data_IF_126053423378
#
_entry.id   IF_126053423378
#
_cell.length_a   1.000
_cell.length_b   1.000
_cell.length_c   1.000
_cell.angle_alpha   90.00
_cell.angle_beta   90.00
_cell.angle_gamma   90.00
#
_symmetry.space_group_name_H-M   'P 1'
#
loop_
_entity.id
_entity.type
_entity.pdbx_description
1 polymer ?
#
# COMPACT_ATOMS: atom_id res chain seq x y z
N UNK A 1 41.59 -28.60 13.83
CA UNK A 1 40.59 -27.95 14.46
C UNK A 1 39.43 -29.15 15.08
N UNK A 2 38.69 -28.66 16.23
CA UNK A 2 38.31 -29.63 16.70
C UNK A 2 36.70 -29.55 15.86
N UNK A 3 36.04 -30.66 15.86
CA UNK A 3 34.44 -30.62 15.07
C UNK A 3 33.40 -30.00 15.50
N UNK A 4 33.94 -29.59 16.74
CA UNK A 4 33.14 -28.19 17.72
C UNK A 4 33.16 -27.28 16.92
N UNK A 5 34.57 -26.41 16.43
CA UNK A 5 34.80 -25.46 16.17
C UNK A 5 33.89 -25.10 14.62
N UNK A 6 34.33 -26.71 13.77
CA UNK A 6 34.14 -26.65 12.31
C UNK A 6 32.55 -26.98 12.08
N UNK A 7 31.63 -26.89 12.90
CA UNK A 7 30.49 -26.60 12.97
C UNK A 7 29.70 -25.59 13.50
N UNK A 8 30.10 -25.09 14.77
CA UNK A 8 29.92 -23.32 14.51
C UNK A 8 30.20 -22.07 13.09
N UNK A 9 31.40 -22.79 12.73
CA UNK A 9 31.81 -21.86 11.60
C UNK A 9 30.92 -22.21 10.59
N UNK A 10 30.65 -23.51 10.02
CA UNK A 10 29.53 -23.74 9.27
C UNK A 10 28.49 -22.86 10.00
N UNK A 11 27.75 -23.05 10.95
CA UNK A 11 26.53 -22.37 11.38
C UNK A 11 26.61 -20.47 11.18
N UNK A 12 27.74 -20.26 11.54
CA UNK A 12 28.13 -18.39 11.38
C UNK A 12 28.16 -18.14 9.68
N UNK A 13 28.57 -19.08 8.49
CA UNK A 13 28.53 -18.72 7.70
C UNK A 13 27.39 -19.00 6.43
N UNK A 14 26.01 -19.97 7.19
CA UNK A 14 24.93 -20.25 6.59
C UNK A 14 23.95 -18.82 7.17
N UNK A 15 23.81 -18.84 8.24
CA UNK A 15 23.10 -18.03 8.98
C UNK A 15 22.76 -16.31 8.13
N UNK A 16 23.41 -15.98 7.83
CA UNK A 16 23.39 -14.62 7.00
C UNK A 16 22.57 -15.02 5.46
N UNK A 17 23.30 -16.45 5.19
CA UNK A 17 22.32 -16.85 3.49
C UNK A 17 21.05 -16.87 4.00
N UNK A 18 20.81 -18.10 5.18
CA UNK A 18 19.46 -18.01 5.25
C UNK A 18 18.52 -17.33 5.93
N UNK A 19 19.30 -15.64 6.05
CA UNK A 19 18.59 -14.48 6.66
C UNK A 19 18.05 -13.83 5.23
N UNK A 20 19.22 -13.91 4.58
CA UNK A 20 18.78 -12.84 3.01
C UNK A 20 17.50 -14.25 2.50
N UNK A 21 17.90 -15.51 2.83
CA UNK A 21 16.28 -16.10 1.60
C UNK A 21 15.00 -16.04 2.45
N UNK A 22 15.42 -15.70 3.56
CA UNK A 22 14.21 -15.34 4.44
C UNK A 22 13.53 -14.04 4.68
N UNK A 23 14.02 -13.14 4.17
CA UNK A 23 14.29 -11.62 4.06
C UNK A 23 13.04 -11.56 2.90
N UNK A 24 11.69 -11.66 3.32
CA UNK A 24 10.64 -11.03 2.70
C UNK A 24 11.27 -9.69 1.33
N UNK A 25 10.79 -10.08 0.14
CA UNK A 25 11.24 -9.21 -1.07
C UNK A 25 10.74 -7.80 -0.95
N UNK A 26 10.97 -6.89 -1.54
CA UNK A 26 10.48 -5.66 -1.62
C UNK A 26 9.23 -5.96 -2.50
N UNK A 27 8.92 -6.63 -3.19
CA UNK A 27 7.67 -6.91 -4.02
C UNK A 27 6.37 -7.22 -3.14
N UNK A 28 6.89 -8.36 -2.33
CA UNK A 28 5.94 -8.76 -1.38
C UNK A 28 5.62 -7.85 0.08
N UNK A 29 6.85 -6.95 0.39
CA UNK A 29 6.21 -5.95 0.87
C UNK A 29 5.61 -5.11 0.96
N UNK A 30 5.75 -4.35 -0.65
CA UNK A 30 4.94 -3.62 -1.14
C UNK A 30 2.82 -4.19 -1.14
N UNK A 31 3.17 -6.04 -1.58
CA UNK A 31 1.84 -6.65 -1.59
C UNK A 31 1.30 -6.64 -0.22
N UNK A 32 2.05 -6.50 0.89
CA UNK A 32 1.49 -6.75 2.02
C UNK A 32 1.18 -4.96 2.48
N UNK A 33 1.42 -4.12 1.90
CA UNK A 33 1.77 -2.52 2.13
C UNK A 33 0.21 -2.14 1.58
N UNK A 34 0.16 -2.89 0.28
CA UNK A 34 -1.66 -2.49 -0.03
C UNK A 34 -3.04 -3.67 0.54
N UNK A 35 -2.75 -4.81 0.93
CA UNK A 35 -3.16 -5.87 1.76
C UNK A 35 -3.79 -4.95 2.82
N UNK A 36 -2.82 -4.67 3.51
CA UNK A 36 -3.31 -4.03 5.07
C UNK A 36 -3.87 -2.53 4.96
N UNK A 37 -2.74 -1.59 3.93
CA UNK A 37 -3.37 -0.12 3.35
C UNK A 37 -5.49 -0.36 3.37
N UNK A 38 -5.49 -1.13 2.50
CA UNK A 38 -7.49 -1.87 2.28
C UNK A 38 -7.99 -1.67 2.96
N UNK A 39 -7.46 -2.43 4.40
CA UNK A 39 -7.64 -3.24 5.72
C UNK A 39 -8.13 -2.16 6.75
N UNK A 40 -7.04 -1.07 6.60
CA UNK A 40 -6.88 0.11 7.33
C UNK A 40 -8.31 0.94 7.36
N UNK A 41 -8.44 0.94 5.95
CA UNK A 41 -9.33 2.24 5.52
C UNK A 41 -10.57 1.98 5.66
N UNK A 42 -10.40 0.22 5.31
CA UNK A 42 -12.02 -0.42 5.76
C UNK A 42 -12.13 -0.21 7.46
N UNK A 43 -11.60 0.02 8.00
CA UNK A 43 -11.81 0.02 9.61
C UNK A 43 -11.83 1.42 9.72
N UNK A 44 -11.48 2.57 9.07
CA UNK A 44 -11.50 3.68 9.48
C UNK A 44 -10.55 4.74 9.96
N UNK A 45 -9.14 3.77 10.08
CA UNK A 45 -8.36 4.14 10.90
C UNK A 45 -7.23 4.97 10.02
N UNK A 46 -7.31 6.18 10.32
CA UNK A 46 -7.03 7.10 9.46
C UNK A 46 -5.55 7.38 9.58
N UNK A 47 -4.78 7.38 11.12
CA UNK A 47 -3.50 7.37 11.25
C UNK A 47 -2.85 5.93 10.39
N UNK A 48 -3.18 4.95 10.87
CA UNK A 48 -2.70 3.97 9.95
C UNK A 48 -2.93 4.14 8.16
N UNK A 49 -3.57 4.59 7.97
CA UNK A 49 -3.67 5.27 6.22
C UNK A 49 -2.42 6.22 6.21
N UNK A 50 -2.78 6.78 6.53
CA UNK A 50 -1.76 7.92 6.61
C UNK A 50 -0.28 7.79 6.54
N UNK A 51 0.23 6.54 7.51
CA UNK A 51 1.19 5.88 7.79
C UNK A 51 2.06 5.36 6.82
N UNK A 52 1.41 5.02 6.13
CA UNK A 52 1.53 4.64 4.20
C UNK A 52 1.42 5.56 3.47
N UNK A 53 1.31 6.69 3.79
CA UNK A 53 1.64 7.86 2.86
C UNK A 53 2.99 8.79 2.91
N UNK A 54 3.76 9.03 2.28
CA UNK A 54 4.94 10.10 2.09
C UNK A 54 4.48 11.14 2.86
N UNK A 55 5.65 11.77 3.84
CA UNK A 55 5.07 13.16 3.85
C UNK A 55 5.54 14.31 2.24
N UNK A 56 6.23 13.40 1.05
CA UNK A 56 6.35 13.65 0.39
C UNK A 56 5.54 13.59 -0.63
N UNK A 57 4.28 13.49 -0.18
CA UNK A 57 3.40 13.06 -1.55
C UNK A 57 2.82 14.11 -2.36
N UNK A 58 2.80 13.71 -3.58
CA UNK A 58 2.14 15.13 -4.34
C UNK A 58 1.73 14.42 -5.98
N UNK A 59 0.37 14.26 -6.10
CA UNK A 59 -0.20 13.76 -7.10
C UNK A 59 0.00 14.65 -8.39
N UNK A 60 -0.62 14.13 -9.64
CA UNK A 60 -0.77 15.32 -10.76
C UNK A 60 -1.44 16.50 -10.62
N UNK A 61 -2.84 16.16 -9.48
CA UNK A 61 -3.41 17.42 -9.65
C UNK A 61 -2.54 18.26 -8.61
N UNK A 62 -1.63 17.85 -7.83
CA UNK A 62 -0.48 18.84 -6.95
C UNK A 62 -1.34 18.50 -5.42
N UNK A 63 -2.07 17.71 -5.29
CA UNK A 63 -2.81 17.27 -4.01
C UNK A 63 -1.50 16.77 -2.83
N UNK A 64 -1.37 17.50 -1.68
CA UNK A 64 -0.43 17.14 -1.03
C UNK A 64 -0.48 16.02 0.07
N UNK A 65 0.15 15.93 0.99
CA UNK A 65 0.10 14.96 2.10
C UNK A 65 -0.90 15.54 2.89
N UNK A 66 -0.75 16.52 3.49
CA UNK A 66 -1.91 16.69 4.23
C UNK A 66 -3.72 17.26 3.67
N UNK A 67 -3.78 17.62 2.48
CA UNK A 67 -4.75 17.27 1.57
C UNK A 67 -5.71 16.09 1.37
N UNK A 68 -4.90 15.23 1.33
CA UNK A 68 -5.14 13.75 1.32
C UNK A 68 -5.56 13.07 2.82
N UNK A 69 -4.77 13.84 3.94
CA UNK A 69 -5.25 13.34 5.36
C UNK A 69 -6.44 14.30 5.51
N UNK A 70 -6.78 15.33 4.98
CA UNK A 70 -7.69 16.14 5.32
C UNK A 70 -9.36 15.66 4.37
N UNK A 71 -8.82 14.76 3.02
CA UNK A 71 -9.79 13.84 2.48
C UNK A 71 -10.13 12.86 2.96
N UNK A 72 -9.02 12.16 3.49
CA UNK A 72 -9.73 11.12 3.91
C UNK A 72 -10.38 11.28 5.22
N UNK A 73 -9.91 12.20 5.92
CA UNK A 73 -10.58 12.24 7.59
C UNK A 73 -12.54 12.83 6.71
N UNK A 74 -12.97 13.58 6.10
CA UNK A 74 -14.19 13.96 5.03
C UNK A 74 -14.71 12.54 4.94
N UNK A 75 -13.96 11.69 4.45
CA UNK A 75 -14.59 10.46 4.13
C UNK A 75 -15.03 9.42 4.83
N UNK A 76 -14.28 9.67 6.12
CA UNK A 76 -14.86 8.39 6.90
C UNK A 76 -15.72 9.26 8.45
N UNK A 77 -15.74 10.50 7.89
CA UNK A 77 -17.01 11.45 8.97
C UNK A 77 -18.33 10.98 7.95
N UNK A 78 -18.31 10.69 6.47
CA UNK A 78 -19.51 10.38 5.32
C UNK A 78 -20.07 9.60 5.46
N UNK A 79 -19.14 8.42 5.23
CA UNK A 79 -19.06 7.14 4.66
C UNK A 79 -18.84 6.43 5.83
N UNK A 80 -19.47 4.65 5.61
CA UNK A 80 -19.48 4.05 6.59
C UNK A 80 -19.06 2.40 5.77
N UNK A 81 -19.35 1.40 6.67
CA UNK A 81 -19.01 0.16 5.58
C UNK A 81 -18.14 -0.16 4.65
N UNK A 82 -17.14 0.55 4.56
CA UNK A 82 -16.23 0.91 3.70
C UNK A 82 -15.92 -0.50 3.31
N UNK A 83 -15.70 -1.09 1.96
CA UNK A 83 -15.04 -2.19 1.18
C UNK A 83 -14.48 -1.92 0.01
N UNK A 84 -12.99 -2.48 0.27
CA UNK A 84 -11.98 -2.28 -0.91
C UNK A 84 -11.72 -3.33 -1.32
N UNK A 85 -12.27 -3.49 -3.02
CA UNK A 85 -11.79 -4.67 -3.89
C UNK A 85 -10.64 -4.32 -4.84
N UNK A 86 -9.96 -5.13 -4.76
CA UNK A 86 -8.60 -4.65 -6.22
C UNK A 86 -8.28 -6.08 -6.67
N UNK A 87 -7.82 -6.23 -8.08
CA UNK A 87 -7.42 -7.12 -8.77
C UNK A 87 -6.38 -6.20 -9.34
N UNK A 88 -5.88 -7.41 -10.73
CA UNK A 88 -4.61 -7.19 -11.38
C UNK A 88 -3.59 -6.73 -10.80
N UNK A 89 -3.34 -6.47 -9.72
CA UNK A 89 -1.85 -5.98 -8.87
C UNK A 89 -0.67 -6.18 -9.51
N UNK A 90 0.05 -5.59 -10.17
CA UNK A 90 1.25 -5.21 -10.87
C UNK A 90 2.25 -4.16 -10.68
N UNK A 91 3.47 -5.25 -9.64
CA UNK A 91 4.58 -4.32 -9.04
C UNK A 91 5.35 -4.11 -9.61
N UNK A 92 6.24 -3.15 -9.87
CA UNK A 92 7.83 -3.38 -10.78
C UNK A 92 8.45 -2.23 -9.91
N UNK A 93 9.50 -2.88 -9.35
CA UNK A 93 10.33 -2.59 -8.50
C UNK A 93 11.92 -2.33 -9.11
N UNK A 94 12.39 -0.64 -8.81
CA UNK A 94 13.73 -0.68 -9.76
C UNK A 94 14.12 0.68 -8.04
N UNK A 95 15.34 -0.30 -7.25
CA UNK A 95 16.17 0.60 -6.24
C UNK A 95 15.08 0.68 -5.06
N UNK A 96 15.11 2.12 -5.28
CA UNK A 96 14.14 2.59 -3.96
C UNK A 96 12.96 3.12 -4.51
N UNK A 97 12.32 2.80 -6.08
CA UNK A 97 11.02 3.21 -6.37
C UNK A 97 11.02 2.19 -7.01
N UNK A 98 9.24 2.09 -6.54
CA UNK A 98 8.57 1.21 -7.30
C UNK A 98 7.16 1.56 -7.89
N UNK A 99 6.74 1.25 -8.91
CA UNK A 99 5.32 1.10 -9.04
C UNK A 99 4.25 0.12 -8.73
N UNK A 100 2.96 0.72 -9.11
CA UNK A 100 2.15 -0.95 -8.36
C UNK A 100 0.89 0.02 -9.12
N UNK A 101 0.14 -0.87 -9.91
CA UNK A 101 -0.84 -0.70 -11.21
C UNK A 101 -2.00 -2.15 -10.50
N UNK A 102 -2.91 -1.28 -10.49
CA UNK A 102 -4.54 -2.71 -9.97
C UNK A 102 -5.67 -1.45 -10.39
N UNK A 103 -6.09 -2.54 -10.55
CA UNK A 103 -7.87 -2.23 -10.44
C UNK A 103 -8.11 -2.38 -9.57
N UNK A 104 -9.43 -0.96 -8.90
CA UNK A 104 -10.03 -0.72 -8.08
C UNK A 104 -11.56 -1.24 -7.96
N UNK A 105 -12.34 -1.21 -7.27
CA UNK A 105 -13.64 -0.97 -6.79
C UNK A 105 -13.65 -0.78 -5.27
N UNK A 106 -14.77 0.37 -4.96
CA UNK A 106 -15.06 0.61 -3.47
C UNK A 106 -16.10 0.87 -3.58
N UNK A 107 -16.93 0.37 -2.47
CA UNK A 107 -18.36 -0.01 -1.94
C UNK A 107 -18.15 0.85 -0.79
N UNK A 108 -19.28 1.32 -0.19
CA UNK A 108 -19.59 2.14 0.81
C UNK A 108 -21.39 2.25 0.90
N UNK A 109 -21.61 2.77 2.38
CA UNK A 109 -22.61 3.25 2.68
C UNK A 109 -22.71 4.80 3.51
N UNK A 110 -23.70 5.15 2.55
CA UNK A 110 -23.67 6.93 2.28
C UNK A 110 -25.41 7.31 2.96
N UNK A 111 -25.46 7.90 4.62
CA UNK A 111 -26.80 7.62 5.14
C UNK A 111 -27.11 6.71 4.81
N UNK A 112 -28.28 6.21 4.46
CA UNK A 112 -28.94 5.00 4.34
C UNK A 112 -28.44 4.31 2.87
N UNK A 113 -27.85 4.39 2.10
CA UNK A 113 -27.45 4.13 0.77
C UNK A 113 -26.50 3.70 0.49
N UNK A 114 -26.36 2.39 0.09
CA UNK A 114 -25.13 1.03 0.70
C UNK A 114 -24.54 1.22 -1.16
N UNK A 115 -23.48 1.34 -2.18
CA UNK A 115 -23.16 1.14 -3.21
C UNK A 115 -21.82 1.97 -3.76
N UNK A 116 -21.89 1.33 -5.03
CA UNK A 116 -20.56 1.64 -5.43
C UNK A 116 -20.38 3.12 -5.70
N UNK A 117 -18.92 3.33 -4.86
CA UNK A 117 -18.94 4.78 -4.70
C UNK A 117 -17.21 5.12 -5.84
N UNK A 118 -16.41 3.84 -6.05
CA UNK A 118 -15.27 4.11 -6.87
C UNK A 118 -15.58 2.80 -7.51
N UNK A 119 -15.60 3.04 -8.97
CA UNK A 119 -15.56 1.48 -9.95
C UNK A 119 -17.06 1.13 -9.61
N UNK A 120 -17.36 0.26 -10.53
CA UNK A 120 -18.62 -0.79 -10.38
C UNK A 120 -17.79 -2.02 -11.14
N UNK A 121 -19.15 -2.99 -11.07
CA UNK A 121 -18.43 -4.80 -11.59
C UNK A 121 -18.41 -4.76 -12.96
N UNK A 122 -18.50 -4.06 -13.69
CA UNK A 122 -18.59 -4.38 -15.02
C UNK A 122 -17.01 -3.35 -15.30
N UNK A 123 -16.67 -2.25 -14.63
CA UNK A 123 -15.82 -1.21 -14.90
C UNK A 123 -15.58 -1.11 -13.41
N UNK A 124 -13.81 -1.52 -13.15
CA UNK A 124 -13.30 -0.74 -12.07
C UNK A 124 -12.58 0.44 -12.64
N UNK A 125 -11.67 0.94 -11.82
CA UNK A 125 -11.06 2.45 -11.75
C UNK A 125 -10.04 1.69 -11.95
N UNK A 126 -9.05 2.21 -12.69
CA UNK A 126 -7.49 1.83 -13.04
C UNK A 126 -6.42 2.57 -12.48
N UNK A 127 -5.94 2.74 -10.83
CA UNK A 127 -4.85 3.01 -10.03
C UNK A 127 -3.45 2.82 -10.37
N UNK A 128 -2.58 3.92 -10.72
CA UNK A 128 -1.23 3.71 -10.44
C UNK A 128 -0.56 4.75 -9.37
N UNK A 129 -0.53 3.64 -8.39
CA UNK A 129 0.99 3.93 -7.62
C UNK A 129 2.31 4.04 -7.93
N UNK A 130 2.60 5.18 -7.42
CA UNK A 130 4.33 5.48 -7.18
C UNK A 130 4.52 5.23 -5.84
N UNK A 131 5.68 4.43 -5.31
CA UNK A 131 6.13 4.50 -4.02
C UNK A 131 7.64 4.80 -4.24
N UNK A 132 8.21 5.16 -2.81
CA UNK A 132 9.84 5.29 -2.59
C UNK A 132 10.05 4.76 -1.20
N UNK A 133 10.78 3.87 -1.35
CA UNK A 133 11.65 3.34 -0.37
C UNK A 133 12.13 4.74 1.09
N UNK A 134 11.98 5.10 1.79
CA UNK A 134 12.24 5.29 2.76
C UNK A 134 12.74 4.85 4.41
N UNK A 135 14.10 4.88 4.18
CA UNK A 135 15.01 3.97 5.24
C UNK A 135 14.59 2.44 4.93
N UNK A 136 13.66 1.93 5.08
CA UNK A 136 13.14 0.39 5.63
C UNK A 136 11.83 0.33 5.22
N UNK A 137 10.95 1.67 5.05
CA UNK A 137 9.52 1.00 4.77
C UNK A 137 9.20 1.63 3.03
N UNK A 138 8.28 1.14 2.57
CA UNK A 138 7.80 1.54 1.17
C UNK A 138 6.75 2.51 1.48
N UNK A 139 6.42 3.43 1.30
CA UNK A 139 5.24 5.06 1.33
C UNK A 139 4.96 5.27 -0.61
N UNK A 140 3.95 5.71 -0.34
CA UNK A 140 3.04 5.91 -1.69
C UNK A 140 3.63 7.42 -1.52
N UNK A 141 4.17 7.91 -2.60
CA UNK A 141 4.41 9.42 -3.31
C UNK A 141 3.65 9.50 -4.27
N UNK A 142 2.82 9.39 -4.83
CA UNK A 142 1.90 9.45 -5.94
C UNK A 142 0.49 8.51 -6.42
N UNK A 143 -0.78 9.04 -7.21
CA UNK A 143 -1.85 8.34 -7.18
C UNK A 143 -2.17 8.50 -8.13
N UNK A 144 -2.30 8.45 -9.35
CA UNK A 144 -2.74 8.88 -10.66
C UNK A 144 -4.19 7.78 -11.01
N UNK A 145 -5.38 8.45 -11.93
CA UNK A 145 -6.32 7.50 -11.96
C UNK A 145 -7.22 7.63 -10.83
N UNK A 146 -7.37 8.39 -10.13
CA UNK A 146 -8.33 8.83 -9.69
C UNK A 146 -9.66 10.12 -10.22
N UNK A 147 -10.54 9.69 -10.46
CA UNK A 147 -11.73 10.46 -11.07
C UNK A 147 -11.92 12.18 -9.99
N UNK A 148 -11.59 13.25 -10.99
CA UNK A 148 -11.52 13.93 -10.15
C UNK A 148 -12.17 14.87 -9.94
N UNK A 149 -13.61 14.21 -9.28
CA UNK A 149 -14.54 15.21 -9.36
C UNK A 149 -15.21 13.98 -7.59
N UNK A 150 -14.55 14.70 -6.40
CA UNK A 150 -14.40 14.13 -5.29
C UNK A 150 -15.30 15.26 -4.28
#
# INVERSE_FOLDING_TARGET
MSKKSTAILFVLLLTPIILYLIWPSDESRIKKLFKEGARVIEKEDLDAVMSRVSYNYRDEYGLTYLYIKESMKRVFLQMSNIKIEYENLKIKVKEKNATADMDVRVIATIGNDTGYILGDLPKPVHLKFTLEKERTKWLVIKTEGLPVHW
#
